data_IF_168828129252
#
_entry.id   IF_168828129252
#
_cell.length_a   1.000
_cell.length_b   1.000
_cell.length_c   1.000
_cell.angle_alpha   90.00
_cell.angle_beta   90.00
_cell.angle_gamma   90.00
#
_symmetry.space_group_name_H-M   'P 1'
#
loop_
_entity.id
_entity.type
_entity.pdbx_description
1 polymer ?
#
# COMPACT_ATOMS: atom_id res chain seq x y z
N UNK A 1 1.10 29.97 -38.33
CA UNK A 1 0.98 29.16 -36.84
C UNK A 1 1.88 27.89 -36.87
N UNK A 2 2.69 28.05 -36.19
CA UNK A 2 3.46 26.51 -36.06
C UNK A 2 2.49 25.34 -35.78
N UNK A 3 2.60 24.47 -36.30
CA UNK A 3 2.01 23.00 -35.27
C UNK A 3 2.85 22.23 -34.48
N UNK A 4 2.96 22.68 -33.51
CA UNK A 4 3.57 21.90 -32.69
C UNK A 4 3.84 20.43 -32.99
N UNK A 5 5.02 20.17 -33.46
CA UNK A 5 4.95 18.53 -33.69
C UNK A 5 4.88 17.61 -32.09
N UNK A 6 3.22 16.61 -32.05
CA UNK A 6 3.43 16.02 -30.79
C UNK A 6 4.90 15.29 -30.82
N UNK A 7 5.42 15.67 -29.49
CA UNK A 7 6.64 14.86 -29.20
C UNK A 7 6.12 13.37 -28.61
N UNK A 8 6.53 12.48 -29.21
CA UNK A 8 5.97 11.19 -28.91
C UNK A 8 6.72 10.72 -27.78
N UNK A 9 6.41 10.76 -26.54
CA UNK A 9 6.79 9.87 -25.13
C UNK A 9 7.31 8.58 -25.31
N UNK A 10 8.16 8.17 -25.45
CA UNK A 10 8.72 6.98 -25.15
C UNK A 10 8.12 6.52 -23.48
N UNK A 11 7.24 5.34 -23.88
CA UNK A 11 6.92 5.02 -22.55
C UNK A 11 5.76 5.69 -21.60
N UNK A 12 5.13 6.69 -22.03
CA UNK A 12 4.14 7.31 -21.89
C UNK A 12 2.64 7.28 -22.75
N UNK A 13 1.72 6.68 -22.35
CA UNK A 13 0.27 6.69 -22.78
C UNK A 13 -0.38 6.97 -22.05
N UNK A 14 -0.94 8.36 -22.81
CA UNK A 14 -1.49 9.40 -22.04
C UNK A 14 -3.32 8.88 -21.71
N UNK A 15 -3.71 8.28 -23.19
CA UNK A 15 -4.81 7.73 -22.79
C UNK A 15 -4.95 6.79 -21.73
N UNK A 16 -4.02 5.57 -21.31
CA UNK A 16 -4.11 4.53 -20.04
C UNK A 16 -3.62 5.59 -18.51
N UNK A 17 -3.08 6.55 -18.91
CA UNK A 17 -3.10 7.39 -17.68
C UNK A 17 -3.87 8.38 -17.13
N UNK A 18 -5.02 9.02 -18.36
CA UNK A 18 -6.21 9.30 -17.62
C UNK A 18 -7.48 8.17 -17.30
N UNK A 19 -6.76 7.41 -18.14
CA UNK A 19 -7.88 6.35 -17.64
C UNK A 19 -7.78 5.40 -16.26
N UNK A 20 -6.43 5.66 -15.97
CA UNK A 20 -5.82 4.61 -14.73
C UNK A 20 -6.42 5.65 -13.69
N UNK A 21 -6.08 7.44 -13.46
CA UNK A 21 -6.59 8.37 -12.59
C UNK A 21 -8.21 8.50 -12.63
N UNK A 22 -8.78 8.40 -13.26
CA UNK A 22 -10.42 8.31 -13.52
C UNK A 22 -10.92 6.91 -12.32
N UNK A 23 -10.04 5.75 -12.89
CA UNK A 23 -10.14 4.39 -11.88
C UNK A 23 -9.74 4.65 -10.44
N UNK A 24 -8.68 5.53 -10.45
CA UNK A 24 -8.32 5.54 -8.86
C UNK A 24 -9.50 5.97 -8.29
N UNK A 25 -10.11 7.35 -8.92
CA UNK A 25 -11.08 8.54 -8.47
C UNK A 25 -12.62 7.42 -7.95
N UNK A 26 -12.66 6.37 -8.76
CA UNK A 26 -14.25 5.50 -8.62
C UNK A 26 -13.75 4.80 -7.86
N UNK A 27 -12.99 4.31 -7.19
CA UNK A 27 -12.36 3.93 -5.87
C UNK A 27 -12.33 4.21 -4.68
N UNK A 28 -13.05 5.38 -4.96
CA UNK A 28 -12.91 6.37 -3.15
C UNK A 28 -13.83 6.06 -2.02
N UNK A 29 -14.96 5.33 -2.76
CA UNK A 29 -16.02 4.84 -2.13
C UNK A 29 -15.77 3.30 -1.21
N UNK A 30 -15.16 2.67 -2.55
CA UNK A 30 -14.73 0.94 -1.70
C UNK A 30 -14.04 1.12 -0.67
N UNK A 31 -12.69 2.57 -1.09
CA UNK A 31 -11.82 2.37 -0.06
C UNK A 31 -11.98 3.09 1.32
N UNK A 32 -12.92 3.87 1.34
CA UNK A 32 -13.66 4.66 2.44
C UNK A 32 -14.62 3.70 3.32
N UNK A 33 -15.30 2.90 2.46
CA UNK A 33 -16.00 1.69 3.44
C UNK A 33 -15.12 0.71 3.89
N UNK A 34 -14.01 0.28 3.52
CA UNK A 34 -13.25 -0.99 3.48
C UNK A 34 -12.40 -0.05 5.03
N UNK A 35 -11.66 1.46 4.75
CA UNK A 35 -10.99 1.91 5.97
C UNK A 35 -12.69 1.73 7.16
N UNK A 36 -13.66 2.34 7.22
CA UNK A 36 -14.66 2.35 8.39
C UNK A 36 -14.90 0.51 8.24
N UNK A 37 -14.62 -0.34 7.60
CA UNK A 37 -15.29 -1.70 8.37
C UNK A 37 -13.86 -2.27 9.41
N UNK A 38 -12.48 -1.72 8.63
CA UNK A 38 -11.19 -2.15 9.33
C UNK A 38 -11.05 -1.44 10.93
N UNK A 39 -11.61 0.56 10.78
CA UNK A 39 -11.89 1.07 12.18
C UNK A 39 -12.76 0.94 13.32
N UNK A 40 -14.13 -0.41 12.44
CA UNK A 40 -14.59 -0.40 13.15
C UNK A 40 -14.25 -2.10 14.48
N UNK A 41 -13.36 -2.64 13.26
CA UNK A 41 -12.83 -4.00 14.14
C UNK A 41 -11.96 -2.99 15.31
N UNK A 42 -11.01 -2.27 15.10
CA UNK A 42 -10.12 -1.88 15.99
C UNK A 42 -8.99 -2.41 15.91
N UNK A 43 -7.85 -1.55 15.86
CA UNK A 43 -6.23 -1.95 16.02
C UNK A 43 -5.47 -1.49 16.93
N UNK A 44 -4.28 -1.83 16.99
CA UNK A 44 -3.38 -0.89 18.60
C UNK A 44 -2.55 -0.37 17.58
N UNK A 45 -1.88 -0.23 17.12
CA UNK A 45 -1.12 0.25 15.69
C UNK A 45 -1.13 0.38 14.17
N UNK A 46 -0.28 1.23 13.40
CA UNK A 46 -0.25 0.61 11.93
C UNK A 46 1.12 0.38 11.46
N UNK A 47 1.46 -0.55 10.62
CA UNK A 47 2.59 -0.35 10.29
C UNK A 47 2.45 -0.27 8.33
N UNK A 48 3.18 0.87 7.90
CA UNK A 48 3.12 1.33 6.73
C UNK A 48 4.29 -0.10 5.68
N UNK A 49 4.13 -0.71 5.10
CA UNK A 49 5.35 -1.72 4.50
C UNK A 49 5.43 -1.07 3.17
N UNK A 50 6.91 -0.79 3.21
CA UNK A 50 7.33 -0.39 1.62
C UNK A 50 8.75 -1.11 1.00
N UNK A 51 9.29 -0.69 0.51
CA UNK A 51 9.86 -0.82 -0.71
C UNK A 51 10.56 0.10 -1.57
N UNK A 52 11.89 0.91 -1.73
CA UNK A 52 12.46 2.14 -2.72
C UNK A 52 11.04 3.14 -2.61
N UNK A 53 10.66 3.21 -3.55
CA UNK A 53 9.84 4.43 -3.77
C UNK A 53 8.51 4.63 -2.58
N UNK A 54 7.53 3.37 -2.64
CA UNK A 54 6.55 3.23 -1.41
C UNK A 54 6.71 3.61 -0.10
N UNK A 55 8.47 3.07 0.04
CA UNK A 55 8.87 3.01 1.22
C UNK A 55 8.89 4.72 1.84
N UNK A 56 9.23 5.74 1.03
CA UNK A 56 10.01 6.88 1.24
C UNK A 56 8.29 7.73 0.94
N UNK A 57 7.31 7.38 0.37
CA UNK A 57 5.76 7.96 0.56
C UNK A 57 5.48 7.37 1.60
N UNK A 58 5.40 6.29 2.32
CA UNK A 58 5.00 6.06 3.58
C UNK A 58 5.40 6.83 4.54
N UNK A 59 6.63 7.08 4.51
CA UNK A 59 7.07 7.81 5.34
C UNK A 59 6.88 9.42 5.74
N UNK A 60 6.24 9.95 4.84
CA UNK A 60 5.63 10.99 4.61
C UNK A 60 3.94 10.84 5.75
N UNK A 61 3.29 10.12 5.31
CA UNK A 61 2.29 9.54 5.53
C UNK A 61 2.44 9.33 7.61
N UNK A 62 3.78 8.73 7.76
CA UNK A 62 3.92 8.29 9.16
C UNK A 62 4.39 9.67 9.98
N UNK A 63 5.00 10.62 9.17
CA UNK A 63 5.62 11.72 9.88
C UNK A 63 4.39 12.44 10.01
N UNK A 64 3.15 12.78 9.21
CA UNK A 64 1.86 13.27 8.99
C UNK A 64 1.16 12.70 10.18
N UNK A 65 0.85 11.65 10.48
CA UNK A 65 -0.36 10.80 11.60
C UNK A 65 0.36 10.77 12.55
N UNK A 66 1.39 10.67 12.78
CA UNK A 66 2.21 10.47 14.25
C UNK A 66 1.97 11.74 14.91
N UNK A 67 2.10 13.07 14.07
CA UNK A 67 1.81 14.27 14.64
C UNK A 67 0.53 14.95 14.92
N UNK A 68 -0.62 14.44 14.01
CA UNK A 68 -2.09 14.24 14.13
C UNK A 68 -3.18 13.32 15.46
N UNK A 69 -2.10 12.04 15.65
CA UNK A 69 -3.17 11.65 16.23
C UNK A 69 -1.89 10.89 17.29
N UNK A 70 -3.23 10.44 17.99
CA UNK A 70 -2.44 9.17 19.23
C UNK A 70 -2.71 7.84 18.74
N UNK A 71 -2.65 7.63 17.53
CA UNK A 71 -2.09 6.31 17.05
C UNK A 71 -0.73 6.35 16.63
N UNK A 72 -0.45 4.90 17.30
CA UNK A 72 1.50 4.65 16.88
C UNK A 72 1.37 3.72 15.50
N UNK A 73 1.85 4.25 14.53
CA UNK A 73 2.36 4.22 13.30
C UNK A 73 3.96 4.35 13.18
N UNK A 74 4.15 3.30 12.42
CA UNK A 74 5.31 2.91 11.89
C UNK A 74 5.57 2.85 10.21
N UNK A 75 6.39 3.38 9.41
CA UNK A 75 7.00 3.14 7.77
C UNK A 75 8.33 2.22 8.49
N UNK A 76 8.05 1.16 7.75
CA UNK A 76 9.31 0.33 7.98
C UNK A 76 9.44 -0.60 6.13
N UNK A 77 10.59 -1.08 6.07
CA UNK A 77 11.37 -1.53 4.85
C UNK A 77 10.87 -3.07 4.87
N UNK A 78 10.13 -3.67 3.56
CA UNK A 78 9.75 -4.92 3.72
C UNK A 78 10.92 -5.64 3.37
N UNK A 79 11.91 -5.84 3.33
CA UNK A 79 13.02 -6.47 3.71
C UNK A 79 13.77 -6.37 4.84
N UNK A 80 13.40 -4.92 5.49
CA UNK A 80 13.81 -5.20 7.12
C UNK A 80 13.12 -6.23 7.98
N UNK A 81 11.39 -5.70 7.74
CA UNK A 81 10.66 -7.05 8.74
C UNK A 81 10.98 -8.44 8.20
N UNK A 82 11.39 -8.54 7.15
CA UNK A 82 11.58 -10.42 7.10
C UNK A 82 12.90 -10.46 7.89
N UNK A 83 13.88 -9.60 8.00
CA UNK A 83 14.98 -9.87 8.72
C UNK A 83 14.72 -9.96 10.47
N UNK A 84 13.70 -8.65 10.97
CA UNK A 84 13.57 -8.58 12.27
C UNK A 84 12.60 -8.27 12.48
N UNK A 85 11.80 -9.36 13.02
CA UNK A 85 9.86 -9.14 13.30
C UNK A 85 9.96 -8.26 14.45
N UNK A 86 9.51 -7.17 13.82
CA UNK A 86 9.05 -5.77 14.75
C UNK A 86 8.27 -6.61 16.23
N UNK A 87 8.39 -6.12 17.75
CA UNK A 87 8.05 -7.61 19.06
C UNK A 87 6.68 -6.49 18.94
N UNK A 88 6.33 -4.96 17.95
CA UNK A 88 4.98 -4.24 18.42
C UNK A 88 4.52 -4.96 17.38
N UNK A 89 4.64 -5.53 15.90
CA UNK A 89 3.99 -6.08 14.92
C UNK A 89 3.13 -7.50 15.59
N UNK A 90 1.85 -7.44 15.95
CA UNK A 90 1.42 -8.36 16.57
C UNK A 90 -0.11 -8.66 15.11
N UNK A 91 -1.25 -9.65 15.59
CA UNK A 91 -2.23 -9.98 15.46
C UNK A 91 -3.76 -8.59 15.36
N UNK A 92 -3.13 -7.33 16.35
CA UNK A 92 -3.86 -7.07 16.52
C UNK A 92 -3.07 -5.75 16.00
N UNK A 93 -2.04 -5.95 14.88
CA UNK A 93 -1.78 -4.70 14.17
C UNK A 93 -2.56 -4.61 12.84
N UNK A 94 -2.41 -3.28 12.30
CA UNK A 94 -2.83 -3.26 11.12
C UNK A 94 -1.82 -2.70 10.18
N UNK A 95 -1.94 -3.62 9.05
CA UNK A 95 -0.58 -3.86 8.32
C UNK A 95 -1.14 -2.98 6.65
N UNK A 96 -0.10 -2.21 6.48
CA UNK A 96 -0.70 -1.79 4.90
C UNK A 96 0.21 -1.56 4.28
N UNK A 97 0.12 -2.14 2.70
CA UNK A 97 1.23 -1.86 2.14
C UNK A 97 0.97 -1.23 0.37
N UNK A 98 1.82 -1.47 -0.35
CA UNK A 98 1.78 -0.94 -1.66
C UNK A 98 2.82 -1.30 -2.67
N UNK A 99 2.03 -1.89 -3.70
CA UNK A 99 3.03 -2.59 -4.52
C UNK A 99 2.60 -2.75 -6.10
N UNK A 100 2.90 -1.45 -7.00
CA UNK A 100 2.31 -1.14 -8.30
C UNK A 100 2.02 -2.68 -9.20
N UNK A 101 3.09 -3.36 -9.50
CA UNK A 101 3.01 -4.66 -9.82
C UNK A 101 2.33 -6.11 -9.19
N UNK A 102 2.23 -5.93 -7.76
CA UNK A 102 1.97 -6.94 -6.76
C UNK A 102 2.83 -8.13 -6.73
N UNK A 103 4.36 -7.95 -7.38
CA UNK A 103 5.14 -9.04 -7.41
C UNK A 103 6.56 -8.75 -6.60
N UNK A 104 6.60 -7.52 -6.07
CA UNK A 104 7.66 -7.35 -5.48
C UNK A 104 7.91 -8.94 -4.43
N UNK A 105 9.35 -8.91 -4.68
CA UNK A 105 9.44 -10.56 -3.82
C UNK A 105 9.68 -10.00 -1.85
N UNK A 106 10.33 -9.37 -1.63
CA UNK A 106 10.12 -8.49 0.00
C UNK A 106 8.67 -8.06 0.70
N UNK A 107 7.71 -7.66 -0.62
CA UNK A 107 6.48 -7.58 -0.32
C UNK A 107 5.89 -8.74 0.01
N UNK A 108 5.83 -9.64 -0.96
CA UNK A 108 4.94 -11.06 -1.21
C UNK A 108 5.63 -11.76 0.37
N UNK A 109 7.08 -12.03 0.25
CA UNK A 109 7.54 -12.97 1.31
C UNK A 109 7.05 -12.37 2.80
N UNK A 110 6.97 -10.99 3.34
CA UNK A 110 6.35 -10.86 4.40
C UNK A 110 4.95 -10.88 4.68
N UNK A 111 4.14 -9.69 3.36
CA UNK A 111 2.79 -10.10 3.43
C UNK A 111 2.19 -12.11 3.80
N UNK A 112 3.06 -12.71 2.82
CA UNK A 112 2.54 -13.99 3.26
C UNK A 112 2.64 -14.55 4.88
N UNK A 113 3.99 -14.26 5.24
CA UNK A 113 3.96 -15.25 6.84
C UNK A 113 3.25 -14.00 7.65
N UNK A 114 3.10 -12.91 7.60
CA UNK A 114 1.93 -11.15 8.33
C UNK A 114 0.26 -12.50 8.04
N UNK A 115 -0.24 -12.79 7.07
CA UNK A 115 -1.36 -13.34 6.51
C UNK A 115 -1.23 -14.86 7.10
N UNK A 116 -0.63 -15.18 7.25
CA UNK A 116 -0.76 -16.82 8.17
C UNK A 116 -0.48 -17.09 9.64
N UNK A 117 0.81 -15.67 10.23
CA UNK A 117 -0.03 -15.62 11.50
C UNK A 117 -1.14 -14.81 11.78
N UNK A 118 -2.20 -14.69 11.41
CA UNK A 118 -3.39 -13.66 11.14
C UNK A 118 -3.40 -11.90 11.38
N UNK A 119 -2.49 -11.45 11.06
CA UNK A 119 -2.07 -10.27 11.06
C UNK A 119 -2.47 -9.33 9.77
N UNK A 120 -4.01 -8.66 10.18
CA UNK A 120 -4.76 -7.83 8.80
C UNK A 120 -3.71 -7.12 7.97
N UNK A 121 -3.87 -7.30 6.53
CA UNK A 121 -3.43 -7.21 6.06
C UNK A 121 -4.13 -6.09 4.85
N UNK A 122 -3.68 -4.96 4.31
CA UNK A 122 -4.68 -4.06 3.45
C UNK A 122 -3.60 -3.69 2.47
N UNK A 123 -3.78 -3.76 0.98
CA UNK A 123 -2.72 -3.90 -0.41
C UNK A 123 -3.48 -3.28 -1.21
N UNK A 124 -2.73 -1.96 -1.39
CA UNK A 124 -2.97 -0.72 -3.07
C UNK A 124 -1.85 -1.78 -4.05
N UNK A 125 -2.12 -2.78 -4.70
CA UNK A 125 -1.63 -2.87 -5.61
C UNK A 125 -2.51 -3.57 -6.84
N UNK A 126 -2.23 -3.78 -7.88
CA UNK A 126 -3.10 -4.48 -9.48
C UNK A 126 -3.87 -5.86 -8.97
N UNK A 127 -4.91 -5.65 -9.29
CA UNK A 127 -5.67 -7.02 -9.44
C UNK A 127 -5.06 -8.17 -10.05
N UNK A 128 -4.02 -8.06 -10.96
CA UNK A 128 -4.14 -9.25 -11.34
C UNK A 128 -2.45 -9.19 -10.99
N UNK A 129 -1.76 -8.87 -9.72
CA UNK A 129 -0.56 -9.39 -9.30
C UNK A 129 -0.54 -10.06 -8.65
N UNK A 130 0.34 -11.10 -7.93
CA UNK A 130 0.53 -12.25 -7.40
C UNK A 130 -0.13 -11.52 -5.33
N UNK A 131 0.11 -10.57 -4.78
CA UNK A 131 0.10 -9.48 -4.10
C UNK A 131 -1.75 -10.01 -3.54
N UNK A 132 -2.37 -9.50 -4.46
CA UNK A 132 -3.67 -9.57 -4.52
C UNK A 132 -4.32 -10.52 -4.30
N UNK A 133 -3.45 -12.30 -4.86
CA UNK A 133 -4.17 -13.38 -4.06
C UNK A 133 -3.63 -13.58 -3.30
N UNK A 134 -3.14 -12.99 -2.03
CA UNK A 134 -2.60 -13.63 -0.80
C UNK A 134 -3.38 -12.95 0.16
N UNK A 135 -3.49 -11.17 0.03
CA UNK A 135 -4.78 -10.65 0.81
C UNK A 135 -5.94 -10.63 0.56
N UNK A 136 -6.89 -10.44 1.60
CA UNK A 136 -8.15 -10.57 1.61
C UNK A 136 -8.77 -8.91 1.40
N UNK A 137 -7.85 -8.13 1.62
CA UNK A 137 -8.19 -6.61 1.55
C UNK A 137 -7.28 -5.80 0.31
N UNK A 138 -7.64 -6.04 -1.09
CA UNK A 138 -6.94 -5.13 -2.04
C UNK A 138 -7.70 -4.07 -2.23
#
# INVERSE_FOLDING_TARGET
>A
MAVSEKVELIKFDEEQYLENGKNVVLQRKEAEDLASEIHKKGYSNIFLLGIGGTEFEFAHFEYIISRMSDVEIYSINAADVNLVRPKKLTKDSLVITASASGNTVEILESTKWMVEEGIPVVAFTSKSGNLAKIVKYV
#
